data_IF_186271923815
#
_entry.id   IF_186271923815
#
_cell.length_a   1.000
_cell.length_b   1.000
_cell.length_c   1.000
_cell.angle_alpha   90.00
_cell.angle_beta   90.00
_cell.angle_gamma   90.00
#
_symmetry.space_group_name_H-M   'P 1'
#
loop_
_entity.id
_entity.type
_entity.pdbx_description
1 polymer ?
#
# COMPACT_ATOMS: atom_id res chain seq x y z
N UNK A 1 -19.79 -13.06 6.83
CA UNK A 1 -18.61 -12.69 6.73
C UNK A 1 -18.53 -12.15 5.83
N UNK A 2 -18.22 -10.36 5.85
CA UNK A 2 -18.06 -9.56 5.26
C UNK A 2 -16.83 -9.69 4.32
N UNK A 3 -16.20 -8.82 3.63
CA UNK A 3 -14.74 -9.05 2.97
C UNK A 3 -14.23 -7.96 3.44
N UNK A 4 -12.78 -7.62 3.88
CA UNK A 4 -11.99 -6.60 3.74
C UNK A 4 -11.22 -6.00 2.86
N UNK A 5 -11.58 -4.59 2.60
CA UNK A 5 -11.41 -3.87 1.19
C UNK A 5 -10.24 -3.12 1.82
N UNK A 6 -9.24 -2.97 0.93
CA UNK A 6 -8.25 -1.70 1.25
C UNK A 6 -7.77 -1.79 -0.75
N UNK A 7 -6.71 -0.75 -0.35
CA UNK A 7 -6.05 -0.35 -1.54
C UNK A 7 -4.85 -1.29 -1.36
N UNK A 8 -4.30 -1.52 -2.72
CA UNK A 8 -3.42 -2.35 -3.40
C UNK A 8 -1.90 -1.63 -2.93
N UNK A 9 -0.34 -2.16 -2.33
CA UNK A 9 0.70 -1.06 -2.34
C UNK A 9 1.24 -1.09 -3.06
N UNK A 10 2.50 -0.64 -3.71
CA UNK A 10 3.74 -0.74 -4.25
C UNK A 10 4.56 -1.82 -3.87
N UNK A 11 5.17 -2.44 -4.01
CA UNK A 11 6.60 -2.87 -3.98
C UNK A 11 7.95 -2.23 -4.37
N UNK A 12 7.88 -0.82 -4.72
CA UNK A 12 8.79 -0.48 -5.83
C UNK A 12 9.17 0.71 -4.67
N UNK A 13 8.62 1.47 -4.01
CA UNK A 13 9.50 2.18 -3.02
C UNK A 13 10.52 1.09 -2.32
N UNK A 14 11.66 1.98 -1.73
CA UNK A 14 13.17 1.86 -0.97
C UNK A 14 12.57 0.59 0.40
N UNK A 15 11.87 0.77 1.30
CA UNK A 15 11.67 0.26 2.25
C UNK A 15 11.29 -1.26 1.96
N UNK A 16 10.87 -1.76 0.58
CA UNK A 16 10.88 -2.90 0.24
C UNK A 16 11.89 -3.51 -0.25
N UNK A 17 13.28 -2.72 -0.33
CA UNK A 17 14.61 -3.34 -0.93
C UNK A 17 15.12 -5.07 0.43
N UNK A 18 14.83 -5.15 1.17
CA UNK A 18 14.99 -6.56 1.81
C UNK A 18 14.52 -7.39 0.87
N UNK A 19 12.94 -7.22 0.66
CA UNK A 19 12.22 -8.02 -0.07
C UNK A 19 12.72 -9.14 -1.92
N UNK A 20 11.98 -9.89 -2.01
CA UNK A 20 12.36 -10.75 -3.37
C UNK A 20 11.72 -9.70 -4.46
N UNK A 21 10.59 -9.58 -4.28
CA UNK A 21 9.81 -8.53 -4.95
C UNK A 21 10.41 -7.46 -5.52
N UNK A 22 11.09 -5.94 -4.74
CA UNK A 22 11.97 -5.50 -4.83
C UNK A 22 12.83 -5.59 -5.40
N UNK A 23 13.69 -7.08 -5.49
CA UNK A 23 15.09 -6.79 -6.04
C UNK A 23 14.61 -8.11 -7.14
N UNK A 24 13.93 -8.79 -7.73
CA UNK A 24 13.61 -8.37 -8.80
C UNK A 24 12.63 -7.69 -10.04
N UNK A 25 12.35 -6.46 -9.41
CA UNK A 25 11.67 -5.14 -10.04
C UNK A 25 10.04 -5.28 -10.51
N UNK A 26 9.83 -6.45 -9.55
CA UNK A 26 8.36 -7.17 -9.56
C UNK A 26 7.40 -6.29 -8.67
N UNK A 27 6.40 -6.14 -9.28
CA UNK A 27 5.04 -4.77 -8.84
C UNK A 27 3.86 -5.28 -8.94
N UNK A 28 2.63 -5.52 -7.84
CA UNK A 28 1.57 -5.92 -8.07
C UNK A 28 0.83 -4.63 -8.76
N UNK A 29 1.53 -3.74 -8.95
CA UNK A 29 0.55 -2.30 -9.99
C UNK A 29 0.85 -2.44 -11.36
N UNK A 30 1.89 -3.18 -11.55
CA UNK A 30 2.51 -4.13 -13.07
C UNK A 30 2.61 -4.88 -13.07
N UNK A 31 1.82 -6.07 -13.15
CA UNK A 31 2.28 -7.27 -12.82
C UNK A 31 2.97 -7.82 -13.82
N UNK A 32 2.37 -7.35 -15.46
CA UNK A 32 3.32 -8.47 -16.48
C UNK A 32 4.43 -7.73 -16.85
N UNK A 33 5.16 -6.38 -15.92
CA UNK A 33 6.41 -5.63 -15.96
C UNK A 33 7.53 -7.13 -15.84
N UNK A 34 7.12 -7.65 -14.68
CA UNK A 34 8.34 -8.87 -14.41
C UNK A 34 7.53 -10.21 -14.30
N UNK A 35 7.90 -11.11 -15.48
CA UNK A 35 7.42 -12.67 -14.97
C UNK A 35 7.91 -13.00 -13.64
N UNK A 36 6.78 -13.30 -12.59
CA UNK A 36 7.24 -14.18 -11.56
C UNK A 36 8.27 -15.63 -11.76
N UNK A 37 9.83 -15.53 -11.35
CA UNK A 37 10.54 -16.52 -11.04
C UNK A 37 9.70 -17.64 -10.48
N UNK A 38 9.89 -19.13 -11.44
CA UNK A 38 9.31 -20.35 -10.73
C UNK A 38 10.22 -20.56 -9.77
N UNK A 39 10.94 -20.27 -9.50
CA UNK A 39 12.23 -20.83 -7.88
C UNK A 39 11.70 -19.82 -6.79
N UNK A 40 11.39 -19.06 -7.52
CA UNK A 40 10.86 -17.96 -5.94
C UNK A 40 9.33 -18.83 -5.14
N UNK A 41 9.23 -19.86 -6.22
CA UNK A 41 7.59 -20.78 -5.73
C UNK A 41 6.25 -19.95 -5.65
N UNK A 42 5.52 -19.92 -5.42
CA UNK A 42 4.13 -19.09 -5.65
C UNK A 42 4.21 -17.99 -5.87
N UNK A 43 3.54 -17.13 -6.34
CA UNK A 43 3.82 -15.24 -6.38
C UNK A 43 2.66 -15.06 -5.27
N UNK A 44 3.69 -13.80 -4.35
CA UNK A 44 2.78 -13.51 -3.35
C UNK A 44 1.38 -13.10 -3.32
N UNK A 45 0.63 -13.59 -2.35
CA UNK A 45 -1.05 -13.08 -2.38
C UNK A 45 -0.85 -11.41 -2.51
N UNK A 46 -2.17 -10.58 -3.18
CA UNK A 46 -1.80 -9.39 -3.12
C UNK A 46 -2.28 -8.72 -1.89
N UNK A 47 -0.69 -7.90 -1.63
CA UNK A 47 -0.83 -6.96 -0.31
C UNK A 47 -1.25 -5.30 -0.25
N UNK A 48 -2.31 -4.89 0.37
CA UNK A 48 -2.50 -3.89 0.44
C UNK A 48 -1.79 -2.46 1.80
N UNK A 49 -2.10 -1.32 1.21
CA UNK A 49 -1.78 -0.45 2.53
C UNK A 49 -2.77 -0.20 3.36
N UNK A 50 -2.36 -0.46 4.64
CA UNK A 50 -3.41 0.11 5.68
C UNK A 50 -3.47 1.09 6.34
N UNK A 51 -3.16 1.99 5.40
CA UNK A 51 -3.46 4.05 5.84
C UNK A 51 -5.38 4.10 5.27
N UNK A 52 -6.02 3.23 4.58
CA UNK A 52 -7.21 3.08 4.84
C UNK A 52 -7.89 1.80 3.93
N UNK A 53 -9.18 1.59 4.42
CA UNK A 53 -9.83 -0.02 4.56
C UNK A 53 -11.35 -0.16 5.06
N UNK A 54 -11.55 -0.99 4.49
CA UNK A 54 -13.30 -0.85 4.72
C UNK A 54 -13.75 -2.44 5.41
N UNK A 55 -14.25 -2.63 6.45
CA UNK A 55 -14.70 -3.63 6.67
C UNK A 55 -15.87 -3.64 7.84
N UNK A 56 -16.28 -4.88 7.98
CA UNK A 56 -17.55 -4.93 8.36
C UNK A 56 -17.27 -5.17 10.04
N UNK A 57 -17.61 -4.80 11.73
CA UNK A 57 -17.74 -4.52 12.47
C UNK A 57 -17.97 -6.19 13.13
N UNK A 58 -17.26 -6.85 13.98
CA UNK A 58 -17.40 -7.78 14.49
C UNK A 58 -16.76 -8.34 15.85
N UNK A 59 -17.91 -8.49 16.53
CA UNK A 59 -17.22 -9.12 18.09
C UNK A 59 -16.40 -10.29 17.96
N UNK A 60 -16.63 -11.32 17.35
CA UNK A 60 -15.94 -12.76 16.76
C UNK A 60 -14.62 -12.17 15.65
N UNK A 61 -14.61 -11.20 14.94
CA UNK A 61 -13.48 -10.58 14.38
C UNK A 61 -12.26 -10.02 15.33
N UNK A 62 -12.94 -9.26 15.99
CA UNK A 62 -12.19 -8.45 17.28
C UNK A 62 -11.67 -9.54 18.31
N UNK A 63 -12.09 -10.78 18.95
CA UNK A 63 -11.35 -12.09 19.77
C UNK A 63 -10.38 -12.38 18.74
N UNK A 64 -10.98 -12.48 17.80
CA UNK A 64 -10.16 -13.42 17.03
C UNK A 64 -8.22 -12.48 16.61
N UNK A 65 -8.70 -11.37 16.26
CA UNK A 65 -7.74 -10.33 16.09
C UNK A 65 -6.80 -10.30 17.32
N UNK A 66 -7.38 -9.88 18.64
CA UNK A 66 -6.58 -9.64 19.67
C UNK A 66 -5.53 -11.01 20.10
N UNK A 67 -6.57 -12.66 20.06
CA UNK A 67 -5.66 -13.81 20.04
C UNK A 67 -4.83 -13.81 19.45
N UNK A 68 -4.94 -13.39 17.69
CA UNK A 68 -3.56 -13.42 16.89
C UNK A 68 -2.71 -12.52 17.21
N UNK A 69 -3.00 -11.20 17.70
CA UNK A 69 -2.16 -10.24 17.93
C UNK A 69 -1.02 -10.82 18.78
N UNK A 70 -1.51 -11.66 19.76
CA UNK A 70 -0.88 -12.15 21.06
C UNK A 70 -0.06 -12.65 20.76
N UNK A 71 0.21 -13.45 19.55
CA UNK A 71 1.01 -14.52 19.13
C UNK A 71 1.73 -14.47 18.18
N UNK A 72 1.52 -13.06 17.54
CA UNK A 72 2.26 -12.75 16.68
C UNK A 72 3.53 -11.71 16.72
N UNK A 73 4.89 -12.15 15.33
CA UNK A 73 6.20 -11.97 16.33
C UNK A 73 5.83 -10.43 15.33
N UNK A 74 6.85 -9.34 16.01
CA UNK A 74 6.36 -8.15 15.21
C UNK A 74 7.23 -8.16 13.89
N UNK A 75 6.45 -7.45 12.99
CA UNK A 75 7.33 -7.21 11.48
C UNK A 75 8.09 -5.65 11.35
N UNK A 76 8.58 -5.19 10.19
CA UNK A 76 9.33 -4.08 9.65
C UNK A 76 7.92 -3.54 9.39
N UNK A 77 6.66 -3.77 8.76
CA UNK A 77 5.55 -3.11 9.23
C UNK A 77 4.20 -3.29 9.93
N UNK A 78 4.64 -3.28 10.97
CA UNK A 78 3.62 -2.97 12.14
C UNK A 78 2.09 -3.63 11.81
N UNK A 79 1.65 -3.07 11.67
CA UNK A 79 -0.36 -2.93 11.46
C UNK A 79 -0.49 -3.50 10.08
N UNK A 80 0.66 -3.01 9.24
CA UNK A 80 -0.13 -3.42 7.74
C UNK A 80 0.24 -4.84 7.38
N UNK A 81 1.71 -5.56 8.11
CA UNK A 81 1.35 -7.01 7.69
C UNK A 81 0.66 -7.49 8.43
N UNK A 82 0.35 -7.10 9.65
CA UNK A 82 -0.55 -8.18 10.91
C UNK A 82 -2.03 -8.10 10.02
N UNK A 83 -2.34 -7.02 9.33
CA UNK A 83 -3.19 -7.17 8.89
C UNK A 83 -3.72 -7.99 7.08
N UNK A 84 -2.53 -7.50 6.46
CA UNK A 84 -2.28 -8.10 5.61
C UNK A 84 -2.34 -9.71 5.79
N UNK A 85 -1.67 -10.41 7.08
CA UNK A 85 -1.83 -11.96 7.36
C UNK A 85 -3.16 -11.96 7.67
N UNK A 86 -4.07 -11.81 8.25
CA UNK A 86 -5.00 -11.85 9.36
C UNK A 86 -6.32 -11.99 8.28
N UNK A 87 -5.89 -10.92 7.16
CA UNK A 87 -7.22 -10.79 6.18
C UNK A 87 -6.85 -10.99 5.12
N UNK A 88 -5.66 -12.13 4.43
CA UNK A 88 -5.27 -12.18 3.27
C UNK A 88 -6.30 -13.25 2.67
N UNK A 89 -7.27 -14.22 3.35
CA UNK A 89 -8.20 -14.87 2.54
C UNK A 89 -9.44 -14.33 2.45
N UNK A 90 -9.64 -12.80 2.62
CA UNK A 90 -10.86 -12.02 2.80
C UNK A 90 -10.56 -10.84 2.05
N UNK A 91 -9.35 -10.53 1.35
CA UNK A 91 -9.15 -9.14 1.05
C UNK A 91 -9.31 -9.37 -0.29
N UNK A 92 -10.16 -7.61 -0.57
CA UNK A 92 -10.09 -7.30 -2.12
C UNK A 92 -9.72 -6.07 -1.97
N UNK A 93 -9.41 -5.83 -3.61
CA UNK A 93 -8.54 -4.48 -3.57
C UNK A 93 -9.19 -3.58 -3.96
N UNK A 94 -9.74 -2.71 -3.53
CA UNK A 94 -10.65 -1.40 -4.07
C UNK A 94 -9.38 -0.15 -5.00
N UNK A 95 -9.92 0.32 -5.88
CA UNK A 95 -9.28 1.49 -6.58
C UNK A 95 -8.36 2.63 -5.98
N UNK A 96 -6.95 2.81 -6.50
CA UNK A 96 -6.52 3.67 -6.04
C UNK A 96 -6.42 4.76 -5.41
N UNK A 97 -7.32 5.64 -5.96
CA UNK A 97 -8.43 6.81 -6.00
C UNK A 97 -8.93 7.04 -4.54
N UNK A 98 -9.11 6.16 -3.65
CA UNK A 98 -9.43 6.25 -2.38
C UNK A 98 -8.51 6.35 -1.12
N UNK A 99 -7.20 5.40 -1.26
CA UNK A 99 -5.72 5.33 -0.31
C UNK A 99 -4.91 5.73 -1.81
N UNK A 100 -4.48 7.02 -2.07
CA UNK A 100 -3.45 7.53 -3.40
C UNK A 100 -2.46 7.27 -2.23
N UNK A 101 -1.55 6.74 -1.93
CA UNK A 101 0.01 6.88 -0.82
C UNK A 101 1.06 7.63 -2.33
N UNK A 102 1.26 9.06 -2.03
CA UNK A 102 2.00 9.80 -2.72
C UNK A 102 3.14 8.90 -3.96
N UNK A 103 3.72 8.22 -2.85
CA UNK A 103 4.85 7.27 -4.02
C UNK A 103 4.54 6.86 -5.17
N UNK A 104 3.05 6.88 -5.63
CA UNK A 104 2.72 6.28 -6.69
C UNK A 104 2.27 7.23 -7.69
N UNK A 105 2.56 8.40 -7.46
CA UNK A 105 2.71 9.71 -8.09
C UNK A 105 4.36 9.47 -8.88
N UNK A 106 5.30 8.96 -8.75
CA UNK A 106 6.43 9.18 -9.43
C UNK A 106 6.86 7.26 -9.64
N UNK A 107 6.20 6.42 -8.87
CA UNK A 107 6.44 4.89 -9.07
C UNK A 107 5.65 4.30 -10.49
N UNK A 108 4.57 4.90 -10.20
CA UNK A 108 3.52 4.11 -11.19
C UNK A 108 2.30 5.61 -11.50
N UNK A 109 3.27 6.90 -12.44
CA UNK A 109 2.34 7.52 -12.92
C UNK A 109 1.05 7.23 -13.53
N UNK A 110 1.55 6.54 -14.87
CA UNK A 110 0.36 5.92 -15.61
C UNK A 110 -0.95 5.09 -14.79
N UNK A 111 -0.81 5.27 -13.21
CA UNK A 111 -2.00 4.18 -12.74
C UNK A 111 -2.71 5.23 -11.74
N UNK A 112 -1.91 6.61 -12.29
CA UNK A 112 -3.13 8.08 -11.58
C UNK A 112 -3.36 8.40 -12.47
N UNK A 113 -4.72 8.98 -12.31
CA UNK A 113 -5.76 10.33 -12.75
C UNK A 113 -5.89 11.07 -11.56
N UNK A 114 -5.31 12.38 -11.37
CA UNK A 114 -5.40 13.46 -10.15
C UNK A 114 -6.38 13.56 -10.39
N UNK A 115 -7.28 14.14 -11.07
CA UNK A 115 -8.57 14.77 -11.12
C UNK A 115 -9.91 13.34 -10.61
N UNK A 116 -9.17 12.28 -10.46
CA UNK A 116 -10.35 11.22 -10.00
C UNK A 116 -10.42 10.52 -8.23
N UNK A 117 -8.88 11.29 -7.95
CA UNK A 117 -8.62 11.03 -6.55
C UNK A 117 -9.08 11.68 -5.67
N UNK A 118 -9.62 10.78 -4.46
CA UNK A 118 -10.43 11.34 -3.20
C UNK A 118 -10.17 11.46 -1.67
N UNK A 119 -8.62 10.72 -2.14
CA UNK A 119 -8.39 10.32 -0.40
C UNK A 119 -6.58 10.45 -1.13
N UNK A 120 -6.12 11.67 -0.50
CA UNK A 120 -4.49 10.99 -0.85
C UNK A 120 -3.90 11.01 1.02
N UNK A 121 -2.96 9.82 0.86
CA UNK A 121 -2.16 9.35 1.91
C UNK A 121 -0.89 10.43 1.75
N UNK A 122 -0.54 10.98 2.84
CA UNK A 122 0.94 11.49 3.05
C UNK A 122 1.70 10.09 3.99
N UNK A 123 2.02 9.00 3.32
CA UNK A 123 3.02 8.32 4.29
C UNK A 123 4.25 8.48 3.53
N UNK A 124 5.20 9.54 4.70
CA UNK A 124 6.49 9.05 4.28
C UNK A 124 7.13 9.67 5.81
N UNK A 125 8.61 9.48 5.68
CA UNK A 125 9.63 10.30 6.65
C UNK A 125 10.02 11.55 6.34
N UNK A 126 8.47 12.28 6.20
CA UNK A 126 8.54 13.67 6.23
C UNK A 126 9.42 14.42 7.65
N UNK A 127 10.21 14.78 7.59
CA UNK A 127 10.61 16.17 8.25
C UNK A 127 10.24 17.45 7.74
N UNK A 128 9.23 17.58 8.81
CA UNK A 128 8.08 18.75 8.20
C UNK A 128 8.96 20.23 8.68
N UNK A 129 10.05 20.49 7.53
CA UNK A 129 9.96 22.17 7.33
C UNK A 129 8.95 22.37 5.93
N UNK A 130 7.83 23.03 6.72
CA UNK A 130 6.94 23.83 6.01
C UNK A 130 7.42 25.15 5.48
N UNK A 131 7.83 25.12 4.13
CA UNK A 131 7.40 26.65 3.77
C UNK A 131 6.90 26.50 2.81
N UNK A 132 6.16 27.79 2.75
CA UNK A 132 4.71 27.87 1.89
C UNK A 132 5.27 27.56 0.33
N UNK A 133 6.01 27.52 -0.17
CA UNK A 133 6.51 27.48 -1.40
C UNK A 133 6.74 25.70 -1.75
N UNK A 134 6.55 25.11 -0.37
CA UNK A 134 6.67 23.55 -0.97
C UNK A 134 5.35 22.94 -1.54
N UNK A 135 4.48 23.36 -0.84
CA UNK A 135 2.85 23.18 -1.10
C UNK A 135 2.62 23.44 -2.88
N UNK A 136 3.24 24.48 -3.07
CA UNK A 136 2.88 24.67 -4.83
C UNK A 136 3.90 23.64 -5.56
N UNK A 137 4.90 22.76 -5.15
CA UNK A 137 5.86 22.26 -5.85
C UNK A 137 4.74 20.86 -5.93
N UNK A 138 4.39 20.41 -4.83
CA UNK A 138 3.40 19.17 -4.84
C UNK A 138 2.56 19.69 -5.69
N UNK A 139 1.99 20.14 -5.90
CA UNK A 139 0.58 21.04 -6.59
C UNK A 139 0.74 22.10 -7.24
N UNK A 140 1.63 22.32 -8.36
CA UNK A 140 1.64 23.05 -9.26
C UNK A 140 0.50 23.16 -10.01
N UNK A 141 0.29 23.97 -10.90
CA UNK A 141 -1.41 24.26 -11.78
C UNK A 141 -1.14 23.24 -13.11
N UNK A 142 0.25 22.65 -13.41
CA UNK A 142 0.72 22.03 -14.69
C UNK A 142 0.87 20.77 -14.53
N UNK A 143 0.74 20.08 -13.18
CA UNK A 143 1.21 18.71 -13.15
C UNK A 143 2.63 18.05 -13.12
N UNK A 144 3.77 18.74 -13.03
CA UNK A 144 4.99 18.44 -12.59
C UNK A 144 4.93 18.30 -10.63
N UNK A 145 5.38 17.41 -10.94
CA UNK A 145 6.21 17.15 -9.08
C UNK A 145 7.59 16.48 -9.16
N UNK A 146 7.97 17.86 -9.00
CA UNK A 146 9.94 17.88 -8.60
C UNK A 146 9.65 17.40 -7.27
N UNK A 147 10.39 16.29 -6.78
CA UNK A 147 11.08 15.66 -5.69
C UNK A 147 13.07 15.84 -5.99
#
# INVERSE_FOLDING_TARGET
HGYFYAVMDCFCEKTWSHTPQYKIGYCQQCPDKVSWPVELGQRPSPYFNAGMFVFEPSQLTFDCLMECLMATVPTPFAEQDFLNMFFEKIYKPIPLVYNLVLAMLWRHPQNVDLHTVKVVHYCAAVSFLFTSDFCNCIIDRNNMIYI
#
